data_IF_124006263209
#
_entry.id   IF_124006263209
#
_cell.length_a   1.000
_cell.length_b   1.000
_cell.length_c   1.000
_cell.angle_alpha   90.00
_cell.angle_beta   90.00
_cell.angle_gamma   90.00
#
_symmetry.space_group_name_H-M   'P 1'
#
loop_
_entity.id
_entity.type
_entity.pdbx_description
1 polymer ?
#
# COMPACT_ATOMS: atom_id res chain seq x y z
N UNK A 1 -8.29 30.37 26.51
CA UNK A 1 -9.41 29.33 26.97
C UNK A 1 -9.79 28.81 25.58
N UNK A 2 -9.57 27.50 25.15
CA UNK A 2 -9.33 27.04 24.05
C UNK A 2 -8.80 25.53 23.94
N UNK A 3 -8.47 24.44 24.75
CA UNK A 3 -7.31 23.75 25.00
C UNK A 3 -8.71 22.22 25.02
N UNK A 4 -10.09 22.55 25.46
CA UNK A 4 -10.92 21.61 25.90
C UNK A 4 -12.03 20.67 24.30
N UNK A 5 -11.70 21.90 23.21
CA UNK A 5 -12.34 21.08 22.28
C UNK A 5 -11.55 20.11 21.05
N UNK A 6 -10.56 20.36 21.56
CA UNK A 6 -9.41 19.26 20.67
C UNK A 6 -9.18 17.44 21.29
N UNK A 7 -9.59 17.28 22.17
CA UNK A 7 -9.62 16.31 22.80
C UNK A 7 -11.01 15.41 22.63
N UNK A 8 -12.26 16.17 22.28
CA UNK A 8 -13.01 15.12 22.63
C UNK A 8 -13.14 14.84 21.46
N UNK A 9 -13.02 16.06 20.31
CA UNK A 9 -13.03 15.54 18.56
C UNK A 9 -12.55 14.60 18.28
N UNK A 10 -11.29 14.10 18.60
CA UNK A 10 -10.44 12.77 18.83
C UNK A 10 -11.15 11.48 19.21
N UNK A 11 -11.28 11.66 20.26
CA UNK A 11 -12.26 10.66 21.12
C UNK A 11 -13.27 10.43 20.48
N UNK A 12 -14.49 11.35 19.53
CA UNK A 12 -15.54 11.04 19.03
C UNK A 12 -15.07 10.14 17.73
N UNK A 13 -13.71 10.39 17.27
CA UNK A 13 -13.03 10.05 15.91
C UNK A 13 -12.81 8.69 16.26
N UNK A 14 -12.01 8.76 17.28
CA UNK A 14 -11.11 7.54 18.03
C UNK A 14 -12.44 6.54 18.31
N UNK A 15 -13.54 7.41 19.35
CA UNK A 15 -14.39 6.45 19.32
C UNK A 15 -15.79 5.92 18.45
N UNK A 16 -15.63 6.68 17.38
CA UNK A 16 -16.85 6.46 16.10
C UNK A 16 -15.65 5.51 15.18
N UNK A 17 -14.40 5.25 14.87
CA UNK A 17 -13.51 4.29 14.20
C UNK A 17 -13.68 3.40 15.06
N UNK A 18 -13.12 2.91 16.37
CA UNK A 18 -13.50 1.79 16.92
C UNK A 18 -14.74 1.27 17.34
N UNK A 19 -16.09 2.08 16.93
CA UNK A 19 -17.77 1.64 17.19
C UNK A 19 -17.66 1.26 16.01
N UNK A 20 -17.28 1.94 14.65
CA UNK A 20 -17.44 1.28 13.34
C UNK A 20 -16.33 -0.13 13.29
N UNK A 21 -15.24 -0.24 13.77
CA UNK A 21 -14.21 -1.56 13.85
C UNK A 21 -14.81 -2.42 14.60
N UNK A 22 -15.26 -2.03 15.82
CA UNK A 22 -16.48 -3.52 16.32
C UNK A 22 -17.56 -3.68 15.55
N UNK A 23 -18.38 -2.58 14.97
CA UNK A 23 -19.69 -3.45 14.11
C UNK A 23 -19.54 -3.77 12.78
N UNK A 24 -18.58 -3.07 12.11
CA UNK A 24 -17.85 -3.42 11.08
C UNK A 24 -17.73 -5.14 10.92
N UNK A 25 -16.26 -5.57 12.18
CA UNK A 25 -15.87 -6.69 12.34
C UNK A 25 -16.88 -7.61 12.78
N UNK A 26 -17.79 -7.44 13.74
CA UNK A 26 -18.77 -8.35 13.86
C UNK A 26 -19.47 -8.41 12.81
N UNK A 27 -20.25 -7.42 12.16
CA UNK A 27 -21.54 -7.20 11.23
C UNK A 27 -20.38 -8.21 9.72
N UNK A 28 -19.38 -7.89 9.88
CA UNK A 28 -18.62 -9.05 8.16
C UNK A 28 -18.55 -10.10 8.77
N UNK A 29 -17.84 -11.15 10.39
CA UNK A 29 -17.84 -12.13 10.76
C UNK A 29 -18.62 -13.28 10.64
N UNK A 30 -19.79 -12.11 11.41
CA UNK A 30 -21.51 -12.74 11.30
C UNK A 30 -22.24 -13.28 10.17
N UNK A 31 -21.53 -11.96 8.76
CA UNK A 31 -21.90 -12.65 7.40
C UNK A 31 -21.35 -13.22 7.08
N UNK A 32 -20.13 -13.37 7.18
CA UNK A 32 -19.02 -14.79 6.32
C UNK A 32 -19.33 -15.85 7.01
N UNK A 33 -19.35 -15.96 8.29
CA UNK A 33 -20.21 -17.29 9.07
C UNK A 33 -21.63 -17.47 8.25
N UNK A 34 -22.71 -16.73 7.71
CA UNK A 34 -23.40 -16.90 7.69
C UNK A 34 -23.51 -17.34 6.16
N UNK A 35 -22.23 -17.03 5.17
CA UNK A 35 -22.02 -17.84 4.05
C UNK A 35 -21.39 -18.77 3.92
N UNK A 36 -20.50 -19.00 4.77
CA UNK A 36 -19.76 -20.36 4.92
C UNK A 36 -21.24 -21.37 4.93
N UNK A 37 -21.50 -21.02 5.72
CA UNK A 37 -22.93 -21.94 6.09
C UNK A 37 -24.17 -22.57 5.08
N UNK A 38 -24.00 -21.74 3.92
CA UNK A 38 -24.12 -22.01 2.57
C UNK A 38 -23.49 -22.56 1.47
N UNK A 39 -22.16 -22.13 1.74
CA UNK A 39 -21.21 -22.74 0.74
C UNK A 39 -20.46 -23.79 1.09
N UNK A 40 -21.07 -25.48 1.07
CA UNK A 40 -20.40 -26.47 1.13
C UNK A 40 -19.32 -26.97 0.58
N UNK A 41 -18.15 -26.86 1.15
CA UNK A 41 -17.04 -26.68 0.79
C UNK A 41 -16.37 -26.68 2.22
N UNK A 42 -15.92 -28.00 2.73
CA UNK A 42 -14.97 -27.94 3.98
C UNK A 42 -13.55 -27.69 3.80
N UNK A 43 -13.86 -26.15 3.66
CA UNK A 43 -11.84 -25.67 3.47
C UNK A 43 -12.45 -24.63 4.86
N UNK A 44 -11.46 -25.38 5.94
CA UNK A 44 -11.21 -24.66 7.29
C UNK A 44 -10.69 -23.18 6.88
N UNK A 45 -10.93 -22.08 6.96
CA UNK A 45 -10.23 -20.99 6.47
C UNK A 45 -9.61 -20.78 7.68
N UNK A 46 -8.28 -21.17 7.63
CA UNK A 46 -7.07 -21.21 8.39
C UNK A 46 -7.11 -19.40 7.85
N UNK A 47 -7.67 -18.61 9.05
CA UNK A 47 -6.91 -16.97 9.00
C UNK A 47 -5.27 -17.26 8.91
N UNK A 48 -4.35 -16.64 8.02
CA UNK A 48 -2.90 -16.31 8.28
C UNK A 48 -2.88 -15.60 9.38
N UNK A 49 -1.65 -16.21 9.74
CA UNK A 49 -1.42 -15.00 11.21
C UNK A 49 0.07 -13.95 10.69
N UNK A 50 -0.74 -13.17 10.33
CA UNK A 50 0.30 -12.12 9.08
C UNK A 50 0.51 -10.41 10.02
N UNK A 51 1.67 -10.45 10.27
CA UNK A 51 2.39 -8.92 10.64
C UNK A 51 1.43 -8.03 9.99
N UNK A 52 0.61 -7.47 11.01
CA UNK A 52 0.50 -5.92 10.27
C UNK A 52 1.38 -4.79 9.79
N UNK A 53 2.70 -4.62 9.93
CA UNK A 53 3.37 -4.28 9.48
C UNK A 53 3.47 -4.87 7.59
N UNK A 54 3.92 -6.34 7.86
CA UNK A 54 3.60 -7.03 6.47
C UNK A 54 2.56 -6.20 5.61
N UNK A 55 1.38 -6.73 6.26
CA UNK A 55 0.06 -6.38 5.43
C UNK A 55 -0.11 -4.60 5.24
N UNK A 56 0.38 -3.69 5.82
CA UNK A 56 0.79 -2.51 5.50
C UNK A 56 1.54 -2.20 4.28
N UNK A 57 2.54 -3.03 3.93
CA UNK A 57 3.42 -2.75 3.26
C UNK A 57 2.41 -3.41 1.80
N UNK A 58 1.94 -4.04 2.12
CA UNK A 58 1.50 -5.17 0.87
C UNK A 58 0.22 -4.33 0.30
N UNK A 59 -0.32 -3.86 1.10
CA UNK A 59 -0.78 -2.87 0.63
C UNK A 59 -0.85 -1.54 -0.29
N UNK A 60 0.31 -0.64 0.25
CA UNK A 60 1.02 0.13 -0.72
C UNK A 60 1.58 -0.26 -1.64
N UNK A 61 2.49 -1.67 -2.04
CA UNK A 61 2.62 -1.97 -3.22
C UNK A 61 1.31 -2.31 -4.23
N UNK A 62 0.03 -2.72 -3.12
CA UNK A 62 -1.03 -2.89 -4.23
C UNK A 62 -1.25 -1.26 -4.93
N UNK A 63 -1.43 -0.65 -4.19
CA UNK A 63 -1.33 1.12 -4.57
C UNK A 63 -1.13 1.30 -5.30
N UNK A 64 0.67 1.08 -5.66
CA UNK A 64 0.90 1.45 -6.73
C UNK A 64 1.13 0.40 -7.99
N UNK A 65 1.11 -0.75 -8.01
CA UNK A 65 1.09 -1.53 -9.03
C UNK A 65 -0.06 -2.40 -9.43
N UNK A 66 -0.65 -2.57 -8.51
CA UNK A 66 -1.89 -3.21 -8.02
C UNK A 66 -3.23 -2.91 -8.32
N UNK A 67 -4.23 -3.50 -8.52
CA UNK A 67 -5.69 -3.18 -8.97
C UNK A 67 -6.67 -4.52 -8.58
N UNK A 68 -7.50 -3.92 -8.16
CA UNK A 68 -9.26 -4.84 -7.87
C UNK A 68 -10.48 -4.83 -9.21
N UNK A 69 -9.94 -6.25 -9.90
CA UNK A 69 -10.65 -5.94 -10.57
C UNK A 69 -12.56 -6.79 -10.72
N UNK A 70 -13.34 -5.55 -11.33
CA UNK A 70 -14.40 -6.48 -11.00
C UNK A 70 -14.75 -7.01 -12.53
N UNK A 71 -14.96 -8.63 -12.90
CA UNK A 71 -15.28 -9.17 -14.22
C UNK A 71 -16.85 -9.96 -14.07
N UNK A 72 -17.07 -9.78 -15.42
CA UNK A 72 -18.58 -10.67 -15.69
C UNK A 72 -18.08 -11.88 -15.68
N UNK A 73 -18.92 -13.10 -15.06
CA UNK A 73 -18.17 -14.77 -15.64
C UNK A 73 -20.52 -15.34 -15.28
N UNK A 74 -20.40 -15.69 -16.39
CA UNK A 74 -21.69 -16.59 -16.16
C UNK A 74 -22.59 -15.63 -15.93
N UNK A 75 -22.96 -14.28 -16.33
CA UNK A 75 -23.96 -13.77 -15.77
C UNK A 75 -23.51 -12.87 -14.01
N UNK A 76 -22.66 -13.76 -13.36
CA UNK A 76 -22.15 -13.37 -11.79
C UNK A 76 -20.73 -12.30 -11.86
N UNK A 77 -20.92 -11.58 -10.74
CA UNK A 77 -19.23 -10.58 -10.28
C UNK A 77 -18.76 -11.60 -9.62
N UNK A 78 -17.14 -11.36 -10.35
CA UNK A 78 -15.95 -12.11 -9.76
C UNK A 78 -14.99 -10.80 -9.87
N UNK A 79 -14.50 -10.89 -8.58
CA UNK A 79 -13.57 -9.66 -8.67
C UNK A 79 -12.03 -11.09 -8.10
N UNK A 80 -10.96 -10.38 -8.69
CA UNK A 80 -9.60 -10.47 -8.68
C UNK A 80 -8.56 -9.25 -8.04
N UNK A 81 -7.66 -9.13 -7.36
CA UNK A 81 -6.60 -8.65 -7.16
C UNK A 81 -5.42 -8.75 -8.15
N UNK A 82 -5.09 -8.22 -8.66
CA UNK A 82 -4.16 -8.28 -9.62
C UNK A 82 -2.92 -7.24 -9.62
N UNK A 83 -1.65 -8.00 -9.28
CA UNK A 83 -0.13 -7.17 -9.76
C UNK A 83 0.56 -7.91 -10.37
N UNK A 84 0.81 -6.80 -11.86
CA UNK A 84 1.58 -7.27 -12.91
C UNK A 84 2.69 -6.66 -12.62
N UNK A 85 3.89 -7.54 -12.71
CA UNK A 85 5.26 -7.11 -12.69
C UNK A 85 6.13 -7.72 -13.61
N UNK A 86 7.58 -7.33 -13.42
CA UNK A 86 8.47 -7.91 -14.52
C UNK A 86 9.01 -9.03 -13.47
N UNK A 87 9.48 -9.90 -14.37
CA UNK A 87 10.27 -11.29 -13.65
C UNK A 87 11.42 -11.30 -13.01
N UNK A 88 12.40 -9.71 -13.32
CA UNK A 88 13.28 -9.54 -11.81
C UNK A 88 13.03 -9.33 -10.11
N UNK A 89 11.67 -9.12 -10.61
CA UNK A 89 10.22 -8.99 -9.37
C UNK A 89 9.86 -10.42 -8.92
N UNK A 90 10.67 -11.51 -9.31
CA UNK A 90 9.79 -12.51 -9.49
C UNK A 90 8.98 -13.32 -7.57
N UNK A 91 11.52 -12.97 -7.06
CA UNK A 91 11.07 -13.00 -5.62
C UNK A 91 10.68 -12.30 -4.77
N UNK A 92 10.29 -11.19 -4.98
CA UNK A 92 9.04 -10.31 -4.29
C UNK A 92 7.69 -11.18 -4.48
N UNK A 93 7.43 -11.03 -4.55
CA UNK A 93 6.08 -11.98 -4.99
C UNK A 93 5.89 -13.32 -4.35
N UNK A 94 7.02 -14.45 -4.81
CA UNK A 94 7.27 -15.21 -4.33
C UNK A 94 7.37 -15.12 -2.53
N UNK A 95 8.37 -14.29 -2.21
CA UNK A 95 7.97 -14.04 -0.81
C UNK A 95 6.38 -13.64 -0.11
N UNK A 96 5.90 -12.68 -0.99
CA UNK A 96 4.49 -12.38 -0.44
C UNK A 96 3.61 -13.60 -0.52
N UNK A 97 3.78 -14.07 -1.53
CA UNK A 97 2.73 -15.81 -1.46
C UNK A 97 3.46 -16.49 -0.13
N UNK A 98 4.14 -16.92 0.15
CA UNK A 98 4.96 -17.33 1.17
C UNK A 98 4.44 -17.03 2.68
N UNK A 99 4.28 -14.97 2.83
CA UNK A 99 3.70 -14.76 3.72
C UNK A 99 2.17 -14.83 4.35
N UNK A 100 1.41 -15.02 3.08
CA UNK A 100 -0.02 -14.73 2.71
C UNK A 100 -0.32 -16.18 3.02
N UNK A 101 0.26 -17.54 2.11
CA UNK A 101 -0.08 -18.56 2.27
C UNK A 101 -0.94 -18.98 0.68
N UNK A 102 -1.37 -17.68 0.53
CA UNK A 102 -2.51 -17.96 -1.20
C UNK A 102 -2.22 -17.00 -2.35
N UNK A 103 -2.69 -17.08 -3.34
CA UNK A 103 -2.40 -16.29 -4.28
C UNK A 103 -1.60 -17.32 -5.47
N UNK A 104 -1.36 -17.01 -6.70
CA UNK A 104 -1.31 -17.29 -7.81
C UNK A 104 -0.43 -16.79 -8.46
N UNK A 105 1.15 -17.12 -8.82
CA UNK A 105 1.88 -16.57 -9.78
C UNK A 105 1.60 -17.05 -11.14
N UNK A 106 1.09 -16.40 -12.18
CA UNK A 106 0.70 -16.87 -13.65
C UNK A 106 1.71 -16.05 -14.52
N UNK A 107 2.77 -16.42 -15.40
CA UNK A 107 3.49 -16.43 -16.50
C UNK A 107 2.34 -15.62 -17.30
N UNK A 108 2.76 -14.20 -18.07
CA UNK A 108 2.26 -13.82 -18.63
C UNK A 108 2.96 -13.96 -20.10
N UNK A 109 4.70 -13.74 -20.23
CA UNK A 109 5.19 -13.53 -21.44
C UNK A 109 6.42 -13.72 -20.72
N UNK A 110 7.33 -13.89 -21.28
CA UNK A 110 9.30 -14.18 -21.14
C UNK A 110 9.58 -12.87 -20.11
N UNK A 111 9.36 -11.90 -19.91
CA UNK A 111 9.89 -10.58 -19.39
C UNK A 111 8.59 -10.02 -18.28
N UNK A 112 7.33 -10.43 -18.02
CA UNK A 112 6.10 -10.31 -17.16
C UNK A 112 5.50 -11.41 -16.95
N UNK A 113 5.35 -11.27 -15.80
CA UNK A 113 4.44 -12.14 -14.94
C UNK A 113 3.16 -11.94 -14.06
N UNK A 114 2.48 -12.01 -13.46
CA UNK A 114 0.97 -11.56 -12.70
C UNK A 114 0.60 -12.44 -11.01
N UNK A 115 1.23 -11.62 -10.32
CA UNK A 115 0.46 -12.30 -9.06
C UNK A 115 -1.34 -11.81 -9.02
N UNK A 116 -1.99 -13.13 -8.64
CA UNK A 116 -3.40 -13.06 -8.98
C UNK A 116 -3.60 -13.91 -7.28
N UNK A 117 -4.58 -12.95 -6.34
CA UNK A 117 -5.50 -13.08 -5.27
C UNK A 117 -6.94 -12.96 -6.04
N UNK A 118 -7.40 -14.67 -6.25
CA UNK A 118 -8.84 -14.80 -6.52
C UNK A 118 -9.97 -14.63 -5.87
N UNK A 119 -10.99 -14.37 -6.57
CA UNK A 119 -12.37 -14.22 -6.24
C UNK A 119 -12.61 -14.19 -4.83
N UNK A 120 -12.30 -15.91 -4.29
CA UNK A 120 -12.54 -16.69 -3.04
C UNK A 120 -11.24 -15.83 -1.76
N UNK A 121 -10.51 -16.11 -2.45
CA UNK A 121 -9.49 -15.55 -1.18
C UNK A 121 -9.12 -13.94 -1.04
N UNK A 122 -9.41 -13.33 -2.01
CA UNK A 122 -9.84 -12.00 -1.80
C UNK A 122 -10.98 -11.27 -0.70
N UNK A 123 -11.99 -11.97 -1.00
CA UNK A 123 -13.37 -11.55 -0.18
C UNK A 123 -13.59 -12.32 1.06
N UNK A 124 -12.60 -13.17 1.23
CA UNK A 124 -12.96 -14.47 2.29
C UNK A 124 -11.89 -14.48 3.31
N UNK A 125 -10.88 -13.79 2.92
CA UNK A 125 -9.38 -14.06 3.52
C UNK A 125 -8.93 -12.58 3.67
N UNK A 126 -8.40 -12.01 2.74
CA UNK A 126 -7.80 -10.55 2.75
C UNK A 126 -8.34 -9.59 2.69
N UNK A 127 -9.62 -9.39 2.34
CA UNK A 127 -10.69 -7.96 2.60
C UNK A 127 -11.53 -8.60 4.44
N UNK A 128 -11.29 -9.10 5.10
CA UNK A 128 -11.62 -9.41 6.28
C UNK A 128 -10.45 -9.13 7.16
N UNK A 129 -9.26 -9.61 6.84
CA UNK A 129 -7.87 -9.00 7.31
C UNK A 129 -7.12 -7.91 7.57
N UNK A 130 -7.87 -7.04 6.33
CA UNK A 130 -7.57 -6.21 6.53
C UNK A 130 -8.17 -5.03 6.96
N UNK A 131 -9.87 -5.12 7.26
CA UNK A 131 -10.52 -4.67 7.76
C UNK A 131 -10.37 -4.92 9.42
N UNK A 132 -10.32 -5.95 9.58
CA UNK A 132 -9.49 -6.50 11.23
C UNK A 132 -8.57 -5.87 12.00
N UNK A 133 -7.73 -5.11 10.75
CA UNK A 133 -6.54 -4.52 11.41
C UNK A 133 -6.67 -2.80 10.48
N UNK A 134 -7.93 -2.41 10.29
CA UNK A 134 -7.91 -1.07 10.09
C UNK A 134 -7.20 -0.53 8.78
N UNK A 135 -6.80 -1.70 7.98
CA UNK A 135 -6.18 -1.30 6.78
C UNK A 135 -6.84 -0.91 5.60
N UNK A 136 -6.35 0.33 5.27
CA UNK A 136 -7.01 1.05 3.77
C UNK A 136 -6.14 1.35 2.80
N UNK A 137 -6.81 1.33 1.40
CA UNK A 137 -5.79 2.08 0.13
C UNK A 137 -5.96 3.29 -0.06
N UNK A 138 -4.91 4.17 -0.06
CA UNK A 138 -4.59 5.33 -0.04
C UNK A 138 -4.28 6.20 -1.65
N UNK A 139 -4.94 5.49 -2.58
CA UNK A 139 -4.84 5.94 -3.94
C UNK A 139 -6.36 6.13 -4.27
N UNK A 140 -7.16 6.71 -4.94
CA UNK A 140 -8.63 7.38 -5.62
C UNK A 140 -8.66 5.98 -6.31
N UNK A 141 -8.30 5.56 -7.21
CA UNK A 141 -8.28 4.41 -7.60
C UNK A 141 -8.70 3.02 -7.10
N UNK A 142 -8.06 2.75 -6.05
CA UNK A 142 -8.31 1.78 -5.09
C UNK A 142 -9.35 1.62 -4.42
N UNK A 143 -9.15 2.74 -4.00
CA UNK A 143 -10.50 3.66 -2.94
C UNK A 143 -11.51 3.02 -3.44
N UNK A 144 -11.74 3.55 -4.61
CA UNK A 144 -12.99 3.29 -6.05
C UNK A 144 -13.05 1.51 -6.08
N UNK A 145 -12.02 1.27 -6.45
CA UNK A 145 -12.22 -0.37 -6.74
C UNK A 145 -12.34 -1.26 -4.67
N UNK A 146 -12.08 -0.62 -4.04
CA UNK A 146 -12.37 -1.05 -2.96
C UNK A 146 -13.74 -1.30 -2.37
N UNK A 147 -13.81 0.05 -2.71
CA UNK A 147 -15.71 0.48 -2.47
C UNK A 147 -16.37 -0.27 -2.83
N UNK A 148 -16.54 -0.20 -4.01
CA UNK A 148 -16.99 -1.43 -5.04
C UNK A 148 -17.23 -3.06 -4.46
N UNK A 149 -16.02 -3.58 -3.90
CA UNK A 149 -15.65 -4.58 -3.96
C UNK A 149 -16.51 -4.78 -2.23
N UNK A 150 -16.57 -3.87 -1.02
CA UNK A 150 -17.40 -3.94 -0.01
C UNK A 150 -18.53 -3.74 -0.26
N UNK A 151 -18.95 -2.70 -1.09
CA UNK A 151 -20.53 -2.65 -1.27
C UNK A 151 -21.62 -4.12 -2.03
N UNK A 152 -20.52 -4.96 -3.00
CA UNK A 152 -21.30 -5.95 -3.41
C UNK A 152 -21.36 -6.89 -2.15
N UNK A 153 -20.63 -6.45 -1.32
CA UNK A 153 -20.46 -7.83 -0.30
C UNK A 153 -21.28 -7.80 0.82
N UNK A 154 -21.50 -6.22 1.31
CA UNK A 154 -22.08 -6.02 2.06
C UNK A 154 -24.01 -6.22 1.45
N UNK A 155 -23.88 -6.01 0.28
CA UNK A 155 -25.26 -5.76 -0.26
C UNK A 155 -25.70 -7.04 -0.93
N UNK A 156 -24.87 -8.02 -0.35
CA UNK A 156 -24.80 -9.45 -1.29
C UNK A 156 -25.47 -9.60 -2.79
N UNK A 157 -24.32 -8.92 -3.48
CA UNK A 157 -24.72 -8.38 -5.05
C UNK A 157 -24.03 -9.66 -5.58
N UNK A 158 -24.86 -10.57 -6.21
CA UNK A 158 -23.63 -11.54 -6.87
C UNK A 158 -23.83 -11.46 -8.40
N UNK A 159 -24.78 -10.89 -8.81
CA UNK A 159 -25.46 -10.76 -10.50
C UNK A 159 -24.80 -9.72 -10.59
N UNK A 160 -23.90 -9.85 -11.96
CA UNK A 160 -23.32 -8.81 -12.85
C UNK A 160 -24.39 -7.47 -13.17
N UNK A 161 -25.68 -7.59 -13.59
CA UNK A 161 -26.30 -6.68 -14.00
C UNK A 161 -26.99 -5.86 -12.52
N UNK A 162 -27.02 -6.00 -11.32
CA UNK A 162 -27.40 -5.47 -10.55
C UNK A 162 -25.85 -4.98 -9.79
N UNK A 163 -25.12 -4.56 -10.44
CA UNK A 163 -24.26 -3.54 -10.46
C UNK A 163 -24.29 -2.72 -10.34
N UNK A 164 -24.14 -1.24 -9.06
CA UNK A 164 -24.59 0.18 -9.15
C UNK A 164 -23.44 0.75 -10.49
N UNK A 165 -24.62 2.05 -10.85
CA UNK A 165 -23.67 2.66 -11.80
C UNK A 165 -23.01 4.01 -11.00
N UNK A 166 -23.33 4.30 -9.72
CA UNK A 166 -22.58 4.66 -9.06
C UNK A 166 -22.21 4.17 -7.76
N UNK A 167 -20.87 4.08 -7.20
CA UNK A 167 -20.04 3.45 -6.40
C UNK A 167 -20.20 4.09 -5.02
N UNK A 168 -21.07 3.88 -4.47
CA UNK A 168 -21.24 4.64 -2.92
C UNK A 168 -19.80 4.34 -2.17
N UNK A 169 -19.48 5.76 -1.19
CA UNK A 169 -18.14 5.61 -0.51
C UNK A 169 -18.54 4.69 0.79
N UNK A 170 -18.22 3.42 0.79
CA UNK A 170 -17.72 3.16 2.28
C UNK A 170 -16.48 3.43 3.59
N UNK A 171 -15.69 4.25 2.68
CA UNK A 171 -14.69 4.34 3.14
C UNK A 171 -15.00 6.13 3.01
N UNK A 172 -15.37 6.61 4.21
CA UNK A 172 -16.13 8.11 4.77
C UNK A 172 -14.94 9.01 4.53
N UNK A 173 -13.60 8.25 4.93
CA UNK A 173 -12.44 9.03 5.20
C UNK A 173 -11.65 9.28 4.21
N UNK A 174 -11.86 10.22 3.10
CA UNK A 174 -11.17 11.14 2.52
C UNK A 174 -10.81 11.83 3.34
N UNK A 175 -9.17 11.47 3.77
CA UNK A 175 -8.19 12.22 4.43
C UNK A 175 -7.91 13.61 3.33
N UNK A 176 -8.81 14.21 4.14
CA UNK A 176 -9.24 15.75 2.94
C UNK A 176 -7.79 16.42 3.23
N UNK A 177 -7.18 16.30 4.18
CA UNK A 177 -5.81 16.92 4.10
C UNK A 177 -4.82 16.15 4.02
N UNK A 178 -3.14 16.55 4.02
CA UNK A 178 -1.62 15.90 3.81
C UNK A 178 -1.40 15.37 5.66
N UNK A 179 -2.27 16.31 6.48
CA UNK A 179 -1.45 16.32 7.84
C UNK A 179 -3.05 15.44 8.56
N UNK A 180 -3.96 15.27 8.03
CA UNK A 180 -4.66 13.84 8.27
C UNK A 180 -4.40 12.31 8.12
N UNK A 181 -3.62 12.73 6.85
CA UNK A 181 -3.17 11.02 6.59
C UNK A 181 -1.88 10.42 7.60
N UNK A 182 -1.29 11.96 7.41
CA UNK A 182 0.16 11.74 8.60
C UNK A 182 0.02 11.49 10.18
N UNK A 183 -1.33 12.08 10.43
CA UNK A 183 -1.66 11.64 12.21
C UNK A 183 -2.66 10.39 12.09
N UNK A 184 -3.37 10.44 11.19
CA UNK A 184 -4.51 8.79 11.34
C UNK A 184 -4.41 8.28 10.54
N UNK A 185 -3.49 7.77 9.78
CA UNK A 185 -2.56 6.43 9.00
C UNK A 185 -1.46 5.97 9.89
N UNK A 186 -2.21 5.43 10.61
CA UNK A 186 -0.58 4.94 11.81
C UNK A 186 -0.15 3.85 11.28
N UNK A 187 -0.12 3.45 9.98
CA UNK A 187 0.35 2.31 9.01
C UNK A 187 1.30 3.21 7.74
N UNK A 188 0.86 4.35 7.71
CA UNK A 188 1.21 5.12 6.39
C UNK A 188 3.13 4.77 6.03
N UNK A 189 3.70 5.16 7.42
CA UNK A 189 5.18 4.73 6.69
C UNK A 189 5.56 3.22 6.26
N UNK A 190 5.07 2.23 6.79
CA UNK A 190 4.92 0.74 6.49
C UNK A 190 4.36 0.86 4.67
N UNK A 191 3.23 1.00 5.03
CA UNK A 191 2.63 1.61 3.49
C UNK A 191 3.73 1.92 2.38
N UNK A 192 3.93 3.22 3.08
CA UNK A 192 4.75 3.97 1.82
C UNK A 192 5.99 3.07 0.96
N UNK A 193 6.31 2.20 2.12
CA UNK A 193 7.80 1.47 1.99
C UNK A 193 7.25 0.53 0.65
N UNK A 194 5.96 -0.30 0.63
CA UNK A 194 5.36 -1.01 -0.29
C UNK A 194 5.32 0.10 -1.29
N UNK A 195 4.66 1.35 -1.63
CA UNK A 195 4.12 2.29 -2.55
C UNK A 195 5.79 2.83 -3.06
N UNK A 196 6.91 2.70 -2.18
CA UNK A 196 7.85 2.98 -2.99
C UNK A 196 8.57 1.51 -3.71
N UNK A 197 8.11 0.28 -3.16
CA UNK A 197 8.88 -0.58 -4.17
C UNK A 197 7.88 -0.68 -5.73
N UNK A 198 6.64 -0.40 -5.78
CA UNK A 198 5.99 0.20 -7.02
C UNK A 198 7.24 1.23 -7.84
N UNK A 199 6.78 2.47 -7.24
CA UNK A 199 6.40 3.49 -7.74
C UNK A 199 7.84 4.49 -7.36
N UNK A 200 8.41 4.07 -6.79
CA UNK A 200 10.01 5.01 -6.48
C UNK A 200 10.88 4.57 -7.21
N UNK A 201 12.02 5.63 -7.23
CA UNK A 201 12.97 5.74 -7.99
C UNK A 201 14.45 5.93 -6.81
N UNK A 202 15.44 4.76 -7.05
CA UNK A 202 16.70 5.47 -6.70
C UNK A 202 17.74 5.34 -7.74
N UNK A 203 18.15 6.61 -8.33
CA UNK A 203 19.48 6.95 -9.21
C UNK A 203 20.35 7.64 -9.28
N UNK A 204 21.42 8.03 -9.54
CA UNK A 204 22.04 8.98 -10.16
C UNK A 204 21.88 9.21 -11.47
N UNK A 205 21.92 10.57 -11.35
CA UNK A 205 21.93 11.69 -13.01
C UNK A 205 23.01 11.41 -14.07
N UNK A 206 23.13 11.88 -15.22
CA UNK A 206 24.13 12.40 -16.07
C UNK A 206 25.10 13.04 -15.18
N UNK A 207 24.45 14.02 -14.71
CA UNK A 207 25.53 15.33 -13.75
C UNK A 207 25.68 14.74 -12.75
N UNK A 208 25.78 13.51 -12.04
CA UNK A 208 26.54 12.75 -10.99
C UNK A 208 25.83 13.06 -10.20
N UNK A 209 24.11 13.65 -9.85
CA UNK A 209 23.18 14.05 -9.10
C UNK A 209 22.76 12.64 -8.55
N UNK A 210 22.78 12.45 -7.23
CA UNK A 210 22.34 10.94 -6.78
C UNK A 210 20.61 11.42 -6.25
N UNK A 211 20.11 10.94 -6.50
CA UNK A 211 18.42 11.16 -6.36
C UNK A 211 17.34 10.06 -5.46
N UNK A 212 16.44 10.36 -5.02
CA UNK A 212 15.46 9.40 -4.73
C UNK A 212 14.19 10.52 -5.22
N UNK A 213 13.18 9.82 -5.96
CA UNK A 213 11.76 10.46 -6.56
C UNK A 213 10.99 9.49 -6.29
N UNK A 214 9.27 9.59 -5.85
CA UNK A 214 8.19 9.09 -6.13
C UNK A 214 7.47 9.74 -6.96
N UNK A 215 6.50 9.51 -7.90
CA UNK A 215 5.73 10.18 -8.12
C UNK A 215 4.22 9.27 -8.72
N UNK A 216 3.01 9.83 -8.62
CA UNK A 216 1.74 9.30 -9.22
C UNK A 216 0.98 10.66 -9.82
N UNK A 217 -0.04 10.19 -10.61
CA UNK A 217 -0.98 10.76 -11.26
C UNK A 217 -2.16 10.42 -10.15
N UNK A 218 -2.85 11.82 -10.44
CA UNK A 218 -4.36 12.26 -9.78
C UNK A 218 -4.57 11.89 -8.38
N UNK A 219 -3.46 11.82 -7.55
CA UNK A 219 -3.62 11.59 -6.56
C UNK A 219 -2.36 12.46 -5.85
N UNK A 220 -2.89 13.92 -5.79
CA UNK A 220 -2.29 14.99 -5.22
C UNK A 220 -2.36 15.28 -3.62
N UNK A 221 -3.24 14.52 -3.29
CA UNK A 221 -3.32 14.95 -1.40
C UNK A 221 -2.32 13.74 -1.01
N UNK A 222 -2.49 12.82 -1.45
CA UNK A 222 -1.08 11.91 -1.46
C UNK A 222 -0.12 12.21 -1.52
N UNK A 223 0.32 12.66 -2.26
CA UNK A 223 1.87 13.37 -2.66
C UNK A 223 2.37 14.23 -2.10
N UNK A 224 1.27 15.34 -1.70
CA UNK A 224 1.69 16.15 -0.38
C UNK A 224 1.58 15.90 0.63
N UNK A 225 1.20 14.53 0.84
CA UNK A 225 1.26 13.62 2.30
C UNK A 225 3.22 13.04 2.74
N UNK A 226 3.40 12.46 1.46
CA UNK A 226 4.66 12.08 0.65
C UNK A 226 5.57 13.33 1.05
N UNK A 227 5.17 14.50 0.77
CA UNK A 227 6.19 15.36 0.48
C UNK A 227 6.73 16.00 1.83
N UNK A 228 5.16 16.34 3.06
CA UNK A 228 5.44 16.28 4.34
C UNK A 228 6.35 15.28 5.09
N UNK A 229 6.31 14.17 4.52
CA UNK A 229 6.39 12.69 5.38
C UNK A 229 8.42 13.71 5.30
N UNK A 230 9.13 14.06 4.21
CA UNK A 230 10.35 14.39 4.30
C UNK A 230 10.76 15.81 3.96
N UNK A 231 9.52 16.74 4.31
CA UNK A 231 9.79 17.74 4.20
C UNK A 231 11.07 18.49 3.10
N UNK A 232 11.17 18.28 1.54
CA UNK A 232 12.34 18.28 1.32
C UNK A 232 12.50 19.81 0.95
N UNK A 233 13.99 20.12 0.41
CA UNK A 233 14.45 21.03 0.46
C UNK A 233 13.40 22.47 -0.98
N UNK A 234 13.25 21.19 -1.87
CA UNK A 234 12.94 21.36 -3.29
C UNK A 234 11.63 21.50 -3.18
N UNK A 235 10.80 22.04 -3.82
CA UNK A 235 9.15 22.26 -4.10
C UNK A 235 8.53 20.99 -4.56
N UNK A 236 7.44 20.55 -4.48
CA UNK A 236 6.51 19.23 -5.02
C UNK A 236 6.48 19.40 -6.66
N UNK A 237 7.00 18.59 -7.30
CA UNK A 237 6.88 19.00 -8.73
C UNK A 237 5.33 18.78 -9.16
N UNK A 238 4.86 19.29 -10.29
CA UNK A 238 3.56 18.95 -10.90
C UNK A 238 3.53 19.36 -12.21
N UNK A 239 3.11 18.33 -13.00
CA UNK A 239 3.02 18.02 -14.52
C UNK A 239 1.35 18.20 -14.98
N UNK A 240 0.92 19.09 -15.37
CA UNK A 240 -0.50 19.61 -15.29
C UNK A 240 -1.32 19.02 -16.70
N UNK A 241 -0.08 18.72 -17.43
CA UNK A 241 -0.88 17.64 -19.06
C UNK A 241 -0.74 16.19 -18.63
N UNK A 242 -0.17 16.20 -17.65
CA UNK A 242 -0.12 14.80 -17.39
C UNK A 242 -0.57 13.75 -15.99
N UNK A 243 -1.36 15.51 -15.82
CA UNK A 243 -1.40 14.95 -14.00
C UNK A 243 -0.99 14.39 -12.69
N UNK A 244 0.56 14.80 -12.90
CA UNK A 244 1.33 13.77 -11.97
C UNK A 244 1.99 14.88 -11.43
N UNK A 245 2.36 14.59 -10.31
CA UNK A 245 2.88 15.04 -8.87
C UNK A 245 4.10 14.47 -8.34
N UNK A 246 5.22 14.73 -8.14
CA UNK A 246 6.45 14.16 -8.12
C UNK A 246 7.24 14.79 -6.91
N UNK A 247 7.51 13.36 -6.12
CA UNK A 247 8.71 14.56 -5.06
C UNK A 247 10.01 13.73 -5.17
N UNK A 248 10.84 14.87 -5.11
CA UNK A 248 12.21 15.00 -5.42
C UNK A 248 13.22 14.97 -4.48
N UNK A 249 14.26 14.10 -4.16
CA UNK A 249 15.06 14.83 -3.36
C UNK A 249 16.44 14.21 -3.53
N UNK A 250 17.06 15.20 -3.11
CA UNK A 250 18.92 15.09 -3.94
C UNK A 250 19.67 15.91 -3.49
N UNK A 251 19.57 17.11 -2.06
CA UNK A 251 20.39 17.91 -1.23
C UNK A 251 20.86 16.97 -0.48
N UNK A 252 21.58 17.33 0.44
CA UNK A 252 22.45 16.24 1.43
C UNK A 252 21.70 16.39 2.95
N UNK A 253 20.82 17.18 2.74
CA UNK A 253 19.95 17.36 4.01
C UNK A 253 18.89 15.85 3.83
N UNK A 254 18.48 16.55 2.49
CA UNK A 254 17.21 14.99 1.91
C UNK A 254 17.83 13.57 2.13
N UNK A 255 18.75 13.51 1.48
CA UNK A 255 19.42 12.40 0.92
C UNK A 255 20.17 11.54 2.66
N UNK A 256 20.04 12.63 3.53
CA UNK A 256 20.17 11.88 4.39
C UNK A 256 19.11 11.42 5.40
N UNK A 257 17.84 12.27 4.91
CA UNK A 257 16.34 12.02 5.41
C UNK A 257 16.31 10.27 5.00
N UNK A 258 16.37 10.28 3.87
CA UNK A 258 16.33 9.27 2.72
C UNK A 258 16.89 8.25 3.42
N UNK A 259 18.25 8.20 3.94
CA UNK A 259 18.90 6.93 4.43
C UNK A 259 18.43 6.48 5.82
N UNK A 260 17.94 7.59 6.58
CA UNK A 260 17.37 7.48 7.36
C UNK A 260 16.40 6.92 7.51
N UNK A 261 14.98 7.02 7.05
CA UNK A 261 14.04 6.32 7.01
C UNK A 261 14.61 4.99 6.29
N UNK A 262 14.91 4.84 5.22
CA UNK A 262 15.28 3.27 4.53
C UNK A 262 15.62 2.69 5.56
N UNK A 263 16.84 2.55 6.48
CA UNK A 263 18.03 2.14 6.92
C UNK A 263 18.39 2.36 8.54
N UNK A 264 17.98 3.11 9.14
CA UNK A 264 17.69 3.57 10.55
C UNK A 264 16.64 3.69 11.31
N UNK A 265 15.41 4.14 10.32
CA UNK A 265 14.22 4.28 10.98
C UNK A 265 13.46 2.33 11.18
N UNK A 266 12.88 2.48 12.79
CA UNK A 266 12.00 0.82 12.52
C UNK A 266 10.68 0.61 11.41
N UNK A 267 11.41 0.88 10.50
CA UNK A 267 9.91 0.83 9.13
C UNK A 267 10.60 -0.63 8.62
N UNK A 268 8.93 -1.26 7.65
CA UNK A 268 9.09 -2.81 7.23
C UNK A 268 10.47 -2.19 6.19
N UNK A 269 11.47 -3.37 5.81
CA UNK A 269 12.50 -3.39 4.81
C UNK A 269 12.06 -3.65 3.55
N UNK A 270 12.54 -2.55 2.47
CA UNK A 270 12.68 -2.55 1.48
C UNK A 270 12.64 -4.04 0.92
N UNK A 271 12.59 -5.08 -0.05
CA UNK A 271 12.20 -6.21 -0.58
C UNK A 271 12.60 -5.81 -2.42
N UNK A 272 12.86 -7.28 -2.67
CA UNK A 272 13.24 -7.22 -4.24
C UNK A 272 14.12 -6.67 -5.19
N UNK A 273 14.13 -6.71 -6.31
CA UNK A 273 14.73 -5.65 -6.98
C UNK A 273 14.77 -3.84 -6.83
N UNK A 274 14.06 -3.03 -5.80
CA UNK A 274 13.83 -2.24 -5.08
C UNK A 274 15.07 -1.94 -4.33
N UNK A 275 14.88 -3.16 -3.38
CA UNK A 275 16.24 -3.59 -2.19
C UNK A 275 17.42 -3.20 -3.21
N UNK A 276 17.43 -4.12 -3.77
CA UNK A 276 19.03 -3.90 -4.72
C UNK A 276 19.38 -2.83 -5.46
N UNK A 277 18.38 -2.39 -6.02
CA UNK A 277 18.51 -0.65 -6.26
C UNK A 277 18.80 0.14 -5.54
N UNK A 278 18.25 -0.06 -4.37
CA UNK A 278 18.62 0.82 -2.95
C UNK A 278 19.77 0.86 -2.36
N UNK A 279 20.23 -0.36 -2.22
CA UNK A 279 22.20 -0.83 -2.13
C UNK A 279 22.89 0.12 -3.03
N UNK A 280 22.75 -0.27 -4.52
CA UNK A 280 23.75 0.44 -5.39
C UNK A 280 23.10 1.47 -5.49
N UNK A 281 22.51 2.01 -5.04
CA UNK A 281 22.45 4.10 -4.79
C UNK A 281 23.26 4.30 -3.47
N UNK A 282 23.10 3.35 -2.33
CA UNK A 282 24.19 3.86 -1.18
C UNK A 282 25.52 3.77 -1.25
N UNK A 283 26.05 2.68 -2.29
CA UNK A 283 26.99 2.80 -3.08
C UNK A 283 27.86 3.79 -3.61
N UNK A 284 26.58 4.59 -4.55
CA UNK A 284 27.16 5.15 -5.58
C UNK A 284 27.44 6.41 -4.46
N UNK A 285 26.07 6.56 -3.34
CA UNK A 285 26.80 8.31 -2.53
C UNK A 285 28.21 7.94 -1.62
N UNK A 286 28.14 6.25 -1.21
CA UNK A 286 30.00 6.09 -0.38
C UNK A 286 30.85 6.71 -1.45
N UNK A 287 30.66 6.87 -2.56
CA UNK A 287 31.79 6.92 -3.93
C UNK A 287 31.76 8.22 -3.89
N UNK A 288 30.39 9.01 -3.56
CA UNK A 288 30.75 10.65 -4.17
C UNK A 288 31.13 11.27 -3.22
N UNK A 289 31.97 12.20 -4.08
CA UNK A 289 33.02 13.59 -3.35
C UNK A 289 31.75 14.10 -2.48
N UNK A 290 30.28 14.56 -2.99
CA UNK A 290 29.32 15.72 -1.92
C UNK A 290 28.88 14.70 -1.09
N UNK A 291 28.60 13.74 -1.25
CA UNK A 291 27.47 12.70 -0.40
C UNK A 291 27.98 11.71 0.69
N UNK A 292 29.66 11.25 0.61
CA UNK A 292 30.32 10.52 1.33
C UNK A 292 30.47 10.65 2.95
N UNK A 293 29.99 12.15 3.12
CA UNK A 293 30.27 12.15 4.15
C UNK A 293 29.00 11.96 5.18
N UNK A 294 28.01 11.73 4.83
CA UNK A 294 26.95 11.40 4.98
C UNK A 294 26.65 9.94 6.19
N UNK A 295 26.08 10.01 7.65
CA UNK A 295 26.10 9.11 7.95
C UNK A 295 25.15 7.63 7.31
N UNK A 296 25.33 6.46 7.15
CA UNK A 296 25.25 5.47 6.13
C UNK A 296 25.32 4.11 7.19
N UNK A 297 24.31 3.16 6.96
CA UNK A 297 24.38 1.74 7.74
C UNK A 297 25.58 0.80 7.57
N UNK A 298 25.85 0.57 8.77
CA UNK A 298 27.08 -0.47 9.21
C UNK A 298 26.89 -1.43 8.04
N UNK A 299 28.03 -2.13 7.47
CA UNK A 299 28.19 -3.46 6.44
C UNK A 299 27.31 -4.26 7.08
N UNK A 300 26.38 -5.26 6.25
CA UNK A 300 25.69 -6.46 7.04
C UNK A 300 24.00 -5.86 7.97
N UNK A 301 24.18 -4.25 8.63
CA UNK A 301 22.92 -3.64 8.30
C UNK A 301 22.00 -3.41 7.76
N UNK A 302 22.65 -3.20 6.24
CA UNK A 302 22.61 -1.95 4.99
C UNK A 302 20.66 -2.02 4.88
N UNK A 303 20.23 -3.35 5.18
CA UNK A 303 18.53 -3.31 4.83
C UNK A 303 18.10 -4.60 5.95
N UNK A 304 17.07 -3.80 6.81
CA UNK A 304 16.47 -5.26 8.08
C UNK A 304 16.75 -6.85 7.24
N UNK A 305 17.14 -7.40 7.36
CA UNK A 305 17.38 -8.83 6.90
C UNK A 305 16.40 -9.73 7.73
N UNK A 306 15.25 -9.31 7.12
CA UNK A 306 14.10 -10.78 7.28
C UNK A 306 14.84 -11.82 7.01
N UNK A 307 15.26 -12.83 8.04
CA UNK A 307 15.16 -14.14 7.39
C UNK A 307 14.25 -14.96 7.33
#
# INVERSE_FOLDING_TARGET
MNIVLSLSFLAVVVAKSYNLNIKTYDYWVSKIELTKTHVTRKREIIEPNVDVRFLSFLIGLIDGDGYIQAKKSKGYIEFNLIITFHNRDLATFEYLISKLHFGVIAKINSSTSRLIIYNFELKYILVPLLLKHSLFFLTNNRINQYNLLLYTLENNIKKWEFLPKVIPNYIPWVMETPEDIMQNVFYFKDWFIGFVVAEGSFYVQANKEICFNVGQRGNSVLMKTIYLLFEPSRGLDYTKSKDISIVRMSSLKDIQKVVNFFSFDNHYPLTGYKKESYIVWLKALKESDRYKGLNFPLTGKEVGVLD
#
